data_IF_344423071716
#
_entry.id   IF_344423071716
#
_cell.length_a   1.000
_cell.length_b   1.000
_cell.length_c   1.000
_cell.angle_alpha   90.00
_cell.angle_beta   90.00
_cell.angle_gamma   90.00
#
_symmetry.space_group_name_H-M   'P 1'
#
loop_
_entity.id
_entity.type
_entity.pdbx_description
1 polymer ?
#
# COMPACT_ATOMS: atom_id res chain seq x y z
N UNK A 1 -7.37 -1.37 -19.79
CA UNK A 1 -7.23 -0.88 -18.83
C UNK A 1 -7.46 -1.67 -17.78
N UNK A 2 -6.33 -1.65 -16.64
CA UNK A 2 -6.67 -2.55 -15.70
C UNK A 2 -7.14 -1.63 -14.33
N UNK A 3 -8.85 -2.33 -14.37
CA UNK A 3 -9.36 -1.08 -13.09
C UNK A 3 -9.03 -2.13 -11.84
N UNK A 4 -8.73 -1.19 -10.85
CA UNK A 4 -8.80 -1.58 -9.34
C UNK A 4 -10.06 -2.52 -8.83
N UNK A 5 -9.75 -2.89 -7.86
CA UNK A 5 -11.06 -3.94 -7.13
C UNK A 5 -11.44 -2.35 -6.50
N UNK A 6 -13.09 -3.05 -6.12
CA UNK A 6 -13.73 -1.87 -5.48
C UNK A 6 -13.16 -1.23 -4.35
N UNK A 7 -12.68 -2.66 -3.55
CA UNK A 7 -11.67 -2.27 -2.17
C UNK A 7 -10.56 -1.73 -1.97
N UNK A 8 -9.86 -1.12 -3.18
CA UNK A 8 -8.79 -0.62 -3.58
C UNK A 8 -8.72 0.90 -3.55
N UNK A 9 -7.76 1.36 -3.26
CA UNK A 9 -7.34 2.87 -3.60
C UNK A 9 -6.57 3.44 -4.73
N UNK A 10 -6.62 4.07 -5.93
CA UNK A 10 -5.94 4.38 -7.30
C UNK A 10 -5.30 5.82 -6.40
N UNK A 11 -3.91 5.20 -7.18
CA UNK A 11 -2.65 5.79 -6.79
C UNK A 11 -1.98 5.90 -7.91
N UNK A 12 -2.49 6.60 -9.10
CA UNK A 12 -1.81 7.28 -10.28
C UNK A 12 -1.70 5.73 -10.77
N UNK A 13 -1.27 4.50 -11.34
CA UNK A 13 -1.78 3.96 -12.11
C UNK A 13 -1.43 2.63 -11.33
N UNK A 14 -1.38 2.68 -10.18
CA UNK A 14 -1.40 1.16 -8.81
C UNK A 14 -2.42 1.34 -8.34
N UNK A 15 -2.70 -0.04 -7.96
CA UNK A 15 -4.42 -0.14 -6.92
C UNK A 15 -3.44 -0.15 -6.00
N UNK A 16 -4.14 0.06 -4.95
CA UNK A 16 -3.45 -0.14 -3.10
C UNK A 16 -4.77 -1.08 -2.53
N UNK A 17 -4.19 -1.95 -1.71
CA UNK A 17 -5.01 -2.48 -0.90
C UNK A 17 -4.86 -1.90 0.43
N UNK A 18 -5.40 -1.66 1.74
CA UNK A 18 -4.28 -1.17 2.73
C UNK A 18 -5.51 -2.26 3.79
N UNK A 19 -4.26 -2.79 4.97
CA UNK A 19 -4.81 -3.83 5.46
C UNK A 19 -4.73 -2.94 7.19
N UNK A 20 -5.07 -3.01 8.19
CA UNK A 20 -5.49 -2.44 9.18
C UNK A 20 -5.47 -3.56 10.49
N UNK A 21 -4.98 -5.16 10.03
CA UNK A 21 -4.65 -5.84 11.03
C UNK A 21 -3.14 -5.76 11.26
N UNK A 22 -2.80 -5.49 12.71
CA UNK A 22 -1.26 -5.56 12.64
C UNK A 22 -0.42 -6.49 12.82
N UNK A 23 0.39 -6.45 12.25
CA UNK A 23 1.27 -7.61 11.91
C UNK A 23 3.08 -7.42 11.54
N UNK A 24 4.17 -7.62 11.75
CA UNK A 24 5.39 -7.46 11.59
C UNK A 24 5.52 -7.19 9.75
N UNK A 25 6.38 -6.20 9.59
CA UNK A 25 7.05 -5.95 8.81
C UNK A 25 7.14 -7.20 7.65
N UNK A 26 7.53 -8.50 7.95
CA UNK A 26 7.81 -9.68 7.37
C UNK A 26 6.04 -10.58 6.85
N UNK A 27 5.50 -10.21 7.52
CA UNK A 27 4.08 -11.20 7.63
C UNK A 27 3.00 -9.95 6.58
N UNK A 28 3.35 -8.75 7.17
CA UNK A 28 2.76 -7.68 5.67
C UNK A 28 3.24 -7.85 4.35
N UNK A 29 4.73 -8.27 3.91
CA UNK A 29 5.51 -8.40 3.13
C UNK A 29 4.93 -9.96 2.50
N UNK A 30 4.80 -10.90 2.89
CA UNK A 30 4.36 -12.30 2.82
C UNK A 30 3.12 -12.49 1.84
N UNK A 31 2.17 -11.41 2.79
CA UNK A 31 0.76 -11.52 3.00
C UNK A 31 0.56 -10.57 1.27
N UNK A 32 1.62 -9.35 1.13
CA UNK A 32 1.34 -8.83 -0.65
C UNK A 32 1.53 -9.92 -1.33
N UNK A 33 2.75 -10.51 -0.93
CA UNK A 33 3.23 -11.48 -2.69
C UNK A 33 2.43 -12.82 -2.45
N UNK A 34 1.67 -13.25 -1.38
CA UNK A 34 0.73 -14.12 -1.75
C UNK A 34 -0.72 -13.48 -2.69
N UNK A 35 -0.80 -12.49 -2.53
CA UNK A 35 -2.04 -11.56 -3.63
C UNK A 35 -1.42 -11.38 -5.02
N UNK A 36 -0.24 -12.02 -5.18
CA UNK A 36 1.06 -11.41 -6.66
C UNK A 36 0.57 -9.95 -6.78
N UNK A 37 1.54 -9.14 -5.60
CA UNK A 37 1.25 -8.02 -5.53
C UNK A 37 2.62 -7.62 -4.12
N UNK A 38 3.16 -6.45 -3.96
CA UNK A 38 4.10 -6.12 -3.04
C UNK A 38 3.59 -4.67 -2.06
N UNK A 39 4.31 -4.60 -1.31
CA UNK A 39 3.72 -3.60 -0.26
C UNK A 39 4.24 -2.53 -1.09
N UNK A 40 3.53 -1.46 -0.96
CA UNK A 40 4.30 -0.02 -1.82
C UNK A 40 5.57 0.66 -1.59
N UNK A 41 6.03 0.66 -3.14
CA UNK A 41 6.93 1.82 -2.89
C UNK A 41 6.49 2.74 -3.75
N UNK A 42 6.96 3.83 -2.86
CA UNK A 42 6.63 5.22 -2.97
C UNK A 42 7.43 6.20 -3.48
N UNK A 43 7.54 7.23 -4.93
CA UNK A 43 8.53 6.86 -5.22
C UNK A 43 8.75 9.01 -4.88
N UNK A 44 7.73 9.36 -4.86
CA UNK A 44 7.68 11.06 -4.71
C UNK A 44 6.90 11.64 -3.80
N UNK A 45 6.90 12.59 -3.06
CA UNK A 45 6.23 13.31 -1.99
C UNK A 45 4.19 13.51 -2.40
N UNK A 46 4.20 13.82 -3.56
CA UNK A 46 3.04 13.58 -3.94
C UNK A 46 2.41 12.31 -3.48
N UNK A 47 2.79 11.46 -4.17
CA UNK A 47 2.21 9.95 -3.59
C UNK A 47 1.92 9.93 -2.19
N UNK A 48 2.84 10.15 -1.36
CA UNK A 48 3.19 10.02 0.14
C UNK A 48 2.25 10.56 0.45
N UNK A 49 1.55 11.84 0.18
CA UNK A 49 0.77 12.64 0.68
C UNK A 49 -0.38 12.52 0.49
N UNK A 50 -0.65 12.22 -0.57
CA UNK A 50 -2.17 11.25 -1.56
C UNK A 50 -2.62 10.40 -0.31
N UNK A 51 -1.52 9.12 -0.48
CA UNK A 51 -1.98 8.12 0.04
C UNK A 51 -1.94 8.34 1.45
N UNK A 52 -1.43 9.11 2.22
CA UNK A 52 -1.37 9.48 3.95
C UNK A 52 -2.81 10.12 3.71
N UNK A 53 -3.21 11.26 3.02
CA UNK A 53 -4.76 11.47 3.47
C UNK A 53 -5.67 10.43 3.75
N UNK A 54 -5.80 9.71 2.17
CA UNK A 54 -6.45 8.61 2.08
C UNK A 54 -6.87 7.77 3.22
N UNK A 55 -5.77 7.32 3.95
CA UNK A 55 -5.66 6.79 4.87
C UNK A 55 -6.27 7.24 6.19
N UNK A 56 -5.63 8.51 5.95
CA UNK A 56 -6.01 9.53 7.59
C UNK A 56 -7.37 9.93 7.35
N UNK A 57 -8.42 9.90 6.24
CA UNK A 57 -9.95 10.34 6.30
C UNK A 57 -10.85 8.47 6.24
N UNK A 58 -9.61 7.35 5.53
CA UNK A 58 -10.51 6.35 5.45
C UNK A 58 -10.08 5.53 6.69
N UNK A 59 -9.28 5.48 7.90
CA UNK A 59 -9.02 4.21 8.18
C UNK A 59 -9.59 4.09 9.38
N UNK A 60 -11.04 3.39 9.65
CA UNK A 60 -11.55 2.82 10.48
C UNK A 60 -10.77 2.60 12.17
N UNK A 61 -9.81 1.81 11.83
CA UNK A 61 -8.93 1.23 13.41
C UNK A 61 -8.09 2.36 13.48
N UNK A 62 -7.87 3.81 12.83
CA UNK A 62 -6.92 4.18 13.80
C UNK A 62 -5.41 4.24 14.16
N UNK A 63 -5.01 3.14 13.09
CA UNK A 63 -3.78 2.98 13.12
C UNK A 63 -3.00 4.17 12.53
N UNK A 64 -1.86 4.59 13.26
CA UNK A 64 -1.03 6.07 12.75
C UNK A 64 0.86 5.55 12.44
N UNK A 65 0.60 4.30 11.78
CA UNK A 65 1.45 3.58 11.28
C UNK A 65 1.36 2.15 10.45
N UNK A 66 1.94 2.48 9.03
CA UNK A 66 1.55 1.63 8.09
C UNK A 66 3.12 1.05 7.59
N UNK A 67 2.89 -0.59 6.92
CA UNK A 67 4.10 -0.46 6.57
C UNK A 67 4.34 -0.34 4.86
N UNK A 68 5.56 0.17 4.16
CA UNK A 68 5.68 0.28 3.08
C UNK A 68 6.98 -0.46 2.54
N UNK A 69 7.24 -0.41 1.41
CA UNK A 69 8.46 -0.83 1.41
C UNK A 69 9.71 -0.36 1.06
N UNK A 70 10.36 -0.43 1.26
CA UNK A 70 12.44 -0.02 1.36
C UNK A 70 13.02 -0.76 0.74
N UNK A 71 12.35 -1.62 -0.49
CA UNK A 71 13.57 -2.37 -1.50
C UNK A 71 13.11 -1.47 -2.50
N UNK A 72 14.46 -1.51 -3.31
CA UNK A 72 14.90 -1.02 -4.38
C UNK A 72 13.94 -2.18 -5.88
N UNK A 73 13.22 -1.39 -6.66
CA UNK A 73 12.51 -2.58 -7.78
C UNK A 73 14.09 -2.73 -8.62
N UNK A 74 14.07 -4.53 -8.27
CA UNK A 74 15.33 -5.36 -9.28
C UNK A 74 13.87 -5.35 -10.34
N UNK A 75 14.14 -4.30 -11.56
CA UNK A 75 13.75 -4.88 -13.08
C UNK A 75 15.41 -6.20 -13.59
N UNK A 76 14.83 -6.88 -13.41
CA UNK A 76 14.94 -8.19 -13.88
C UNK A 76 14.63 -8.35 -15.70
#
# INVERSE_FOLDING_TARGET
YEQCYDDEYVLGSKCIKIFSKKQTWKLAKDKCLSMNSNLIRLHDIIQERKLAYFILTNNEQQSTSFWISNEKENYD
#
